data_IF_842172235497
#
_entry.id   IF_842172235497
#
_cell.length_a   1.000
_cell.length_b   1.000
_cell.length_c   1.000
_cell.angle_alpha   90.00
_cell.angle_beta   90.00
_cell.angle_gamma   90.00
#
_symmetry.space_group_name_H-M   'P 1'
#
loop_
_entity.id
_entity.type
_entity.pdbx_description
1 polymer ?
#
# COMPACT_ATOMS: atom_id res chain seq x y z
N UNK A 1 7.96 -6.21 28.51
CA UNK A 1 8.31 -5.34 27.33
C UNK A 1 6.65 -4.81 27.23
N UNK A 2 5.95 -3.81 27.60
CA UNK A 2 4.62 -3.42 27.24
C UNK A 2 5.13 -2.71 25.90
N UNK A 3 3.94 -3.11 24.79
CA UNK A 3 3.92 -2.48 23.38
C UNK A 3 2.59 -1.72 23.35
N UNK A 4 2.47 -1.23 22.98
CA UNK A 4 0.51 -0.38 22.88
C UNK A 4 0.67 -0.49 21.07
N UNK A 5 0.35 -1.08 20.63
CA UNK A 5 -0.60 -0.72 18.98
C UNK A 5 -1.34 -0.09 18.23
N UNK A 6 -1.42 0.75 18.04
CA UNK A 6 -2.39 1.90 17.97
C UNK A 6 -2.92 2.01 15.97
N UNK A 7 -3.93 1.81 15.96
CA UNK A 7 -4.46 1.84 14.66
C UNK A 7 -5.93 2.39 14.30
N UNK A 8 -6.02 3.15 15.71
CA UNK A 8 -7.41 3.93 15.55
C UNK A 8 -7.70 4.86 14.68
N UNK A 9 -6.75 5.01 13.42
CA UNK A 9 -6.54 5.88 12.54
C UNK A 9 -7.03 5.16 10.95
N UNK A 10 -6.88 3.78 11.63
CA UNK A 10 -7.72 2.40 10.31
C UNK A 10 -9.07 2.78 10.04
N UNK A 11 -9.39 3.47 8.99
CA UNK A 11 -11.03 3.96 8.63
C UNK A 11 -11.37 3.41 7.59
N UNK A 12 -10.64 3.09 6.37
CA UNK A 12 -10.99 2.85 4.66
C UNK A 12 -10.73 1.02 4.49
N UNK A 13 -11.54 0.72 4.21
CA UNK A 13 -10.89 -0.63 3.47
C UNK A 13 -10.36 -0.74 2.32
N UNK A 14 -9.16 -1.20 2.73
CA UNK A 14 -8.32 -2.02 1.13
C UNK A 14 -7.02 -1.98 1.88
N UNK A 15 -5.97 -2.21 0.82
CA UNK A 15 -4.51 -2.34 1.27
C UNK A 15 -3.89 -2.07 2.39
N UNK A 16 -4.05 -0.67 2.87
CA UNK A 16 -3.77 -0.28 4.29
C UNK A 16 -4.02 -1.19 5.18
N UNK A 17 -5.68 -1.71 5.79
CA UNK A 17 -5.91 -2.37 6.60
C UNK A 17 -5.83 -3.68 6.93
N UNK A 18 -5.49 -4.19 5.68
CA UNK A 18 -4.97 -5.36 5.34
C UNK A 18 -3.52 -5.57 6.04
N UNK A 19 -2.27 -4.68 6.27
CA UNK A 19 -1.07 -4.57 6.90
C UNK A 19 -1.37 -4.63 8.23
N UNK A 20 -2.24 -3.64 8.45
CA UNK A 20 -2.91 -4.00 9.72
C UNK A 20 -3.06 -5.14 10.31
N UNK A 21 -4.16 -5.62 9.62
CA UNK A 21 -4.97 -6.68 10.01
C UNK A 21 -3.80 -8.35 9.94
N UNK A 22 -3.30 -8.39 9.35
CA UNK A 22 -2.24 -8.88 8.94
C UNK A 22 -0.87 -8.92 9.79
N UNK A 23 -0.65 -7.85 10.37
CA UNK A 23 0.26 -7.48 11.48
C UNK A 23 -0.12 -8.23 12.87
N UNK A 24 -1.87 -7.51 13.28
CA UNK A 24 -2.33 -7.96 14.52
C UNK A 24 -2.22 -9.44 14.49
N UNK A 25 -2.72 -10.20 13.59
CA UNK A 25 -2.68 -11.89 13.64
C UNK A 25 -1.02 -12.35 13.82
N UNK A 26 0.27 -11.60 13.31
CA UNK A 26 1.27 -12.12 13.88
C UNK A 26 1.61 -11.95 15.42
N UNK A 27 0.81 -11.31 15.95
CA UNK A 27 1.25 -11.20 17.39
C UNK A 27 0.50 -12.51 18.08
N UNK A 28 -0.39 -13.28 17.93
CA UNK A 28 -0.58 -14.17 18.28
C UNK A 28 -0.11 -15.30 17.45
N UNK A 29 0.26 -15.62 15.99
CA UNK A 29 0.96 -16.25 15.77
C UNK A 29 2.42 -16.39 15.73
N UNK A 30 3.38 -15.29 15.95
CA UNK A 30 4.29 -15.67 16.48
C UNK A 30 4.89 -14.72 17.98
N UNK A 31 4.85 -15.74 18.96
CA UNK A 31 4.84 -15.79 20.20
C UNK A 31 6.34 -14.84 20.90
N UNK A 32 5.84 -13.58 21.41
CA UNK A 32 7.16 -13.17 21.84
C UNK A 32 7.30 -12.98 22.97
N UNK A 33 7.66 -14.13 24.13
CA UNK A 33 7.27 -14.21 25.46
C UNK A 33 7.45 -12.88 26.19
N UNK A 34 8.43 -12.45 26.02
CA UNK A 34 8.75 -10.88 26.87
C UNK A 34 7.94 -9.95 26.35
N UNK A 35 7.11 -10.23 25.78
CA UNK A 35 6.45 -8.87 24.94
C UNK A 35 4.85 -9.02 25.24
N UNK A 36 4.46 -7.79 25.98
CA UNK A 36 2.51 -7.87 26.17
C UNK A 36 2.02 -6.60 25.26
N UNK A 37 1.45 -7.00 24.56
CA UNK A 37 0.26 -6.80 23.58
C UNK A 37 -0.52 -6.09 24.27
N UNK A 38 -0.55 -4.50 23.69
CA UNK A 38 -2.10 -3.87 23.84
C UNK A 38 -2.27 -3.43 23.08
N UNK A 39 -3.56 -3.30 22.29
CA UNK A 39 -4.45 -2.97 20.92
C UNK A 39 -5.35 -1.68 21.07
N UNK A 40 -5.31 -0.62 20.64
CA UNK A 40 -6.01 0.46 20.26
C UNK A 40 -6.44 0.80 18.85
N UNK A 41 -7.80 0.03 18.55
CA UNK A 41 -8.25 -0.35 17.33
C UNK A 41 -9.42 0.68 17.09
N UNK A 42 -9.75 0.32 15.75
CA UNK A 42 -10.61 1.49 14.82
C UNK A 42 -11.85 0.87 14.83
N UNK A 43 -13.18 1.34 15.17
CA UNK A 43 -14.33 0.55 15.29
C UNK A 43 -14.62 -0.24 13.62
N UNK A 44 -14.12 0.05 12.63
CA UNK A 44 -13.80 -0.26 11.30
C UNK A 44 -13.57 -1.53 11.18
N UNK A 45 -12.06 -1.34 11.92
CA UNK A 45 -10.90 -2.51 11.82
C UNK A 45 -11.30 -3.74 12.48
N UNK A 46 -12.20 -3.43 14.03
CA UNK A 46 -13.04 -3.96 14.92
C UNK A 46 -14.34 -4.85 14.32
N UNK A 47 -15.02 -4.35 13.18
CA UNK A 47 -16.12 -5.02 12.46
C UNK A 47 -15.97 -5.95 11.44
N UNK A 48 -14.60 -4.80 11.13
CA UNK A 48 -15.49 -6.07 9.42
C UNK A 48 -13.63 -7.14 9.00
N UNK A 49 -12.76 -6.33 10.01
CA UNK A 49 -11.58 -7.28 9.34
C UNK A 49 -10.97 -8.36 11.05
N UNK A 50 -11.58 -7.89 12.16
CA UNK A 50 -10.90 -8.54 13.73
C UNK A 50 -12.52 -9.88 13.96
N UNK A 51 -11.90 -11.11 14.12
CA UNK A 51 -12.92 -12.31 14.32
C UNK A 51 -13.01 -12.33 15.81
N UNK A 52 -14.26 -13.16 16.41
CA UNK A 52 -14.12 -13.07 17.46
C UNK A 52 -12.86 -14.06 18.37
N UNK A 53 -12.88 -14.70 17.54
CA UNK A 53 -11.58 -15.77 18.24
C UNK A 53 -10.66 -14.50 18.08
N UNK A 54 -9.64 -13.60 17.70
CA UNK A 54 -9.18 -13.01 17.92
C UNK A 54 -8.86 -11.80 19.17
N UNK A 55 -10.16 -11.85 19.46
CA UNK A 55 -10.74 -10.45 20.33
C UNK A 55 -10.71 -11.39 21.74
N UNK A 56 -11.02 -12.71 21.66
CA UNK A 56 -11.59 -13.38 23.43
C UNK A 56 -9.73 -14.06 23.28
N UNK A 57 -8.45 -13.98 22.40
CA UNK A 57 -7.36 -14.48 22.78
C UNK A 57 -6.32 -13.19 23.45
N UNK A 58 -6.79 -11.67 23.20
CA UNK A 58 -6.93 -10.77 23.78
C UNK A 58 -7.44 -9.89 24.66
N UNK A 59 -8.33 -10.30 25.43
CA UNK A 59 -9.38 -9.90 26.14
C UNK A 59 -8.76 -8.79 27.73
N UNK A 60 -9.23 -8.01 27.71
CA UNK A 60 -8.38 -7.18 28.80
C UNK A 60 -7.38 -6.28 27.77
N UNK A 61 -6.64 -6.44 26.53
CA UNK A 61 -5.30 -5.77 26.83
C UNK A 61 -6.28 -5.21 24.77
N UNK A 62 -7.60 -5.37 24.94
CA UNK A 62 -8.10 -4.75 23.25
C UNK A 62 -9.59 -3.31 23.87
N UNK A 63 -8.95 -2.42 22.84
CA UNK A 63 -9.55 -1.13 23.45
C UNK A 63 -10.12 -0.81 21.95
N UNK A 64 -11.59 -0.63 21.76
CA UNK A 64 -12.20 -0.29 20.58
C UNK A 64 -12.50 1.24 20.19
N UNK A 65 -11.85 2.20 19.54
CA UNK A 65 -12.09 3.53 19.84
C UNK A 65 -13.17 3.82 18.46
N UNK A 66 -14.16 4.68 18.79
CA UNK A 66 -15.28 4.91 17.62
C UNK A 66 -14.52 5.65 16.33
N UNK A 67 -15.08 5.35 14.95
CA UNK A 67 -14.31 6.06 13.81
C UNK A 67 -15.01 7.52 13.89
N UNK A 68 -13.80 8.31 13.59
CA UNK A 68 -13.99 9.54 13.68
C UNK A 68 -14.33 10.29 12.32
N UNK A 69 -16.20 10.90 12.22
CA UNK A 69 -16.71 11.13 11.47
C UNK A 69 -15.93 12.63 11.44
N UNK A 70 -15.85 13.05 12.50
CA UNK A 70 -15.54 14.91 12.91
C UNK A 70 -14.48 15.48 13.04
N UNK A 71 -13.50 16.01 12.38
CA UNK A 71 -11.93 16.54 12.52
C UNK A 71 -11.69 16.99 14.42
N UNK A 72 -12.71 17.84 14.70
CA UNK A 72 -12.62 18.71 15.83
C UNK A 72 -13.28 18.03 17.15
N UNK A 73 -14.41 17.04 17.35
CA UNK A 73 -14.84 16.46 18.36
C UNK A 73 -14.78 15.30 18.71
N UNK A 74 -14.75 13.91 17.60
CA UNK A 74 -14.29 13.54 18.02
C UNK A 74 -12.63 12.97 18.05
N UNK A 75 -11.52 13.81 17.25
CA UNK A 75 -10.37 13.94 17.56
C UNK A 75 -9.84 13.91 19.38
N UNK A 76 -10.32 15.07 20.02
CA UNK A 76 -10.27 15.73 21.14
C UNK A 76 -10.52 14.54 22.48
N UNK A 77 -11.83 13.94 21.84
CA UNK A 77 -12.69 12.69 22.40
C UNK A 77 -11.28 11.97 22.41
N UNK A 78 -10.96 11.40 21.37
CA UNK A 78 -9.67 9.89 20.97
C UNK A 78 -8.57 10.21 21.88
N UNK A 79 -8.18 12.08 21.63
CA UNK A 79 -6.51 12.08 22.30
C UNK A 79 -7.06 11.83 23.54
N UNK A 80 -7.87 12.39 24.14
CA UNK A 80 -8.34 11.94 25.88
C UNK A 80 -8.37 10.81 25.72
N UNK A 81 -8.58 9.86 25.90
CA UNK A 81 -9.08 8.42 25.84
C UNK A 81 -7.72 7.79 25.53
N UNK A 82 -7.05 8.02 24.44
CA UNK A 82 -5.49 7.52 24.18
C UNK A 82 -4.65 7.76 25.11
N UNK A 83 -5.17 8.82 25.60
CA UNK A 83 -3.79 9.38 26.58
C UNK A 83 -4.15 9.06 28.57
N UNK A 84 -5.45 8.82 28.53
CA UNK A 84 -6.11 7.65 29.53
C UNK A 84 -5.35 6.22 29.75
N UNK A 85 -5.07 5.64 28.57
CA UNK A 85 -5.22 4.43 28.38
C UNK A 85 -3.62 3.97 28.55
N UNK A 86 -2.42 5.66 27.50
CA UNK A 86 -1.27 5.07 27.58
C UNK A 86 -0.71 5.31 29.06
N UNK A 87 -1.32 6.40 29.86
CA UNK A 87 -1.41 6.29 31.38
C UNK A 87 -1.57 5.14 32.48
N UNK A 88 -2.36 4.61 31.95
CA UNK A 88 -3.20 3.17 32.65
C UNK A 88 -2.10 1.89 32.30
N UNK A 89 -1.67 2.16 30.92
CA UNK A 89 -0.59 0.83 30.33
C UNK A 89 0.78 1.27 30.56
N UNK A 90 1.28 2.11 30.66
CA UNK A 90 2.82 2.72 30.45
C UNK A 90 3.20 1.93 29.65
N UNK A 91 3.05 2.06 28.66
CA UNK A 91 3.69 1.09 27.37
C UNK A 91 5.55 1.44 27.50
N UNK A 92 6.30 1.01 26.70
CA UNK A 92 7.70 0.81 26.60
C UNK A 92 7.69 1.80 25.36
N UNK A 93 6.85 0.85 24.67
CA UNK A 93 6.45 1.80 22.92
C UNK A 93 5.56 1.79 22.86
N UNK A 94 5.04 2.67 21.87
CA UNK A 94 3.54 2.86 21.01
C UNK A 94 3.91 2.87 19.35
N UNK A 95 3.38 1.71 18.71
CA UNK A 95 3.30 1.42 17.05
C UNK A 95 2.33 1.49 16.87
N UNK A 96 2.53 3.33 15.96
CA UNK A 96 1.26 3.49 15.34
C UNK A 96 1.62 2.96 13.55
N UNK A 97 0.72 2.34 13.47
CA UNK A 97 0.57 1.70 11.84
C UNK A 97 -0.70 2.55 11.26
N UNK A 98 -0.07 3.18 9.48
CA UNK A 98 -0.18 4.00 9.29
C UNK A 98 -0.55 5.11 9.36
N UNK A 99 0.86 5.79 10.33
CA UNK A 99 0.74 6.57 10.39
C UNK A 99 1.77 8.10 9.65
N UNK A 100 1.79 9.15 10.02
CA UNK A 100 1.31 9.70 11.13
C UNK A 100 0.14 9.68 11.61
N UNK A 101 -0.02 9.46 12.67
CA UNK A 101 -1.73 10.14 13.30
C UNK A 101 -1.13 11.32 13.68
N UNK A 102 -2.80 11.81 13.97
CA UNK A 102 -3.10 13.16 14.44
C UNK A 102 -2.76 13.78 16.39
N UNK A 103 -2.48 11.81 16.66
CA UNK A 103 -2.65 12.12 18.21
C UNK A 103 -1.34 12.44 18.48
N UNK A 104 -0.89 12.46 20.22
CA UNK A 104 0.23 12.53 20.43
C UNK A 104 0.52 11.72 21.91
N UNK A 105 1.18 11.53 22.20
CA UNK A 105 2.10 9.96 22.85
C UNK A 105 3.13 10.62 24.05
N UNK A 106 3.27 10.32 25.09
CA UNK A 106 4.44 10.77 25.83
C UNK A 106 5.07 10.23 25.74
N UNK A 107 4.93 8.70 25.47
CA UNK A 107 6.02 7.37 25.52
C UNK A 107 6.20 7.44 24.35
N UNK A 108 7.68 6.88 23.90
CA UNK A 108 8.15 6.39 22.44
C UNK A 108 7.62 5.79 21.33
N UNK A 109 7.13 6.53 20.19
CA UNK A 109 6.54 6.16 19.44
C UNK A 109 7.36 5.61 18.22
N UNK A 110 7.33 4.35 17.30
CA UNK A 110 7.51 4.18 16.07
C UNK A 110 6.48 4.44 15.20
N UNK A 111 6.05 4.98 14.12
CA UNK A 111 5.23 4.60 13.43
C UNK A 111 5.62 3.96 11.76
N UNK A 112 4.73 3.59 11.22
CA UNK A 112 4.64 2.92 9.96
C UNK A 112 4.47 3.97 8.99
N UNK A 113 5.11 4.27 7.70
CA UNK A 113 4.70 5.55 7.15
C UNK A 113 3.97 5.10 6.12
N UNK A 114 3.42 5.49 5.56
CA UNK A 114 2.42 5.44 4.21
C UNK A 114 1.60 6.81 3.45
N UNK A 115 2.69 7.97 3.85
CA UNK A 115 2.20 9.01 3.42
C UNK A 115 3.47 9.62 1.89
N UNK A 116 3.44 9.26 0.95
CA UNK A 116 4.25 9.18 -0.55
C UNK A 116 4.01 10.60 -0.85
N UNK A 117 2.91 11.61 -0.37
CA UNK A 117 3.18 12.93 -0.35
C UNK A 117 4.33 13.53 -0.29
N UNK A 118 4.73 13.44 0.84
CA UNK A 118 5.55 14.06 1.83
C UNK A 118 7.10 13.85 1.35
N UNK A 119 7.22 13.01 0.54
CA UNK A 119 8.82 13.00 0.85
C UNK A 119 9.34 11.80 -0.11
N UNK A 120 8.09 11.75 -1.68
CA UNK A 120 8.47 11.47 -2.74
C UNK A 120 7.54 12.08 -3.64
N UNK A 121 6.61 12.84 -3.68
CA UNK A 121 5.86 13.69 -4.82
C UNK A 121 6.69 14.34 -6.03
N UNK A 122 6.31 13.96 -7.00
CA UNK A 122 7.12 14.56 -7.98
C UNK A 122 5.56 14.87 -9.50
N UNK A 123 5.84 15.71 -10.23
CA UNK A 123 5.41 16.56 -11.25
C UNK A 123 4.38 15.70 -12.22
N UNK A 124 4.27 14.37 -12.06
CA UNK A 124 3.46 13.37 -12.25
C UNK A 124 2.28 13.14 -11.54
N UNK A 125 2.59 13.16 -10.55
CA UNK A 125 1.50 12.93 -9.46
C UNK A 125 0.64 13.99 -9.10
N UNK A 126 1.67 15.33 -8.92
CA UNK A 126 0.83 16.52 -9.17
C UNK A 126 -0.11 17.15 -10.39
N UNK A 127 0.32 16.57 -11.14
CA UNK A 127 -0.16 16.69 -12.63
C UNK A 127 -1.73 15.90 -12.83
N UNK A 128 -2.00 15.04 -11.89
CA UNK A 128 -3.16 13.99 -12.08
C UNK A 128 -4.53 14.91 -10.82
N UNK A 129 -3.80 15.90 -10.00
CA UNK A 129 -4.76 16.74 -9.24
C UNK A 129 -5.23 17.86 -9.98
N UNK A 130 -6.52 18.14 -9.51
CA UNK A 130 -7.44 19.48 -9.56
C UNK A 130 -6.71 20.33 -8.95
N UNK A 131 -6.99 21.74 -9.39
CA UNK A 131 -6.15 22.68 -8.86
C UNK A 131 -6.86 22.87 -7.31
N UNK A 132 -7.99 22.62 -7.01
CA UNK A 132 -8.36 23.10 -5.81
C UNK A 132 -7.84 21.89 -5.23
N UNK A 133 -7.87 20.58 -5.46
CA UNK A 133 -7.11 19.48 -4.94
C UNK A 133 -5.69 19.56 -4.79
N UNK A 134 -4.84 20.36 -5.16
CA UNK A 134 -3.40 20.62 -4.92
C UNK A 134 -3.20 21.73 -3.90
N UNK A 135 -3.97 22.95 -4.00
CA UNK A 135 -3.79 23.18 -3.06
C UNK A 135 -4.27 22.77 -1.63
N UNK A 136 -4.91 22.71 -1.54
CA UNK A 136 -5.56 21.16 0.13
C UNK A 136 -4.37 20.51 0.16
N UNK A 137 -3.64 19.95 -0.83
CA UNK A 137 -3.15 18.66 -0.62
C UNK A 137 -1.05 19.76 0.30
N UNK A 138 -1.31 20.37 -0.15
CA UNK A 138 0.02 21.37 -0.36
C UNK A 138 -0.24 21.74 1.48
N UNK A 139 -1.41 22.02 2.15
CA UNK A 139 -1.39 22.40 3.43
C UNK A 139 -1.54 21.12 4.07
N UNK A 140 -1.94 20.33 3.49
CA UNK A 140 -1.85 18.75 3.96
C UNK A 140 -0.21 18.19 4.56
N UNK A 141 0.80 18.59 3.21
CA UNK A 141 1.71 18.06 2.93
C UNK A 141 2.54 19.12 4.86
N UNK A 142 2.73 20.24 4.42
CA UNK A 142 2.68 20.91 5.64
C UNK A 142 2.30 20.45 6.68
N UNK A 143 1.35 20.14 7.25
CA UNK A 143 1.03 19.60 8.59
C UNK A 143 1.13 18.15 8.66
N UNK A 144 1.76 17.54 7.77
CA UNK A 144 2.14 16.21 7.95
C UNK A 144 3.62 16.40 8.25
N UNK A 145 4.23 16.85 7.67
CA UNK A 145 5.85 17.41 7.72
C UNK A 145 5.61 17.83 9.46
N UNK A 146 4.68 18.78 9.63
CA UNK A 146 4.59 18.88 11.24
C UNK A 146 5.06 17.84 12.32
N UNK A 147 3.60 17.35 11.90
CA UNK A 147 3.65 15.93 12.86
C UNK A 147 4.78 15.13 13.04
N UNK A 148 5.37 15.02 11.61
CA UNK A 148 6.78 13.70 11.22
C UNK A 148 7.86 14.23 12.06
N UNK A 149 8.33 15.64 12.23
CA UNK A 149 9.45 15.99 12.81
C UNK A 149 9.20 16.10 14.44
N UNK A 150 7.90 15.57 15.05
CA UNK A 150 7.78 15.31 16.16
C UNK A 150 7.84 13.73 16.57
N UNK A 151 7.85 12.81 15.47
CA UNK A 151 7.98 11.83 15.80
C UNK A 151 9.28 11.43 15.41
N UNK A 152 10.15 10.86 15.97
CA UNK A 152 11.81 10.32 16.10
C UNK A 152 12.05 9.12 15.30
N UNK A 153 11.18 7.85 15.60
CA UNK A 153 11.02 6.92 14.88
C UNK A 153 10.14 5.89 13.88
N UNK A 154 10.45 5.46 12.82
CA UNK A 154 9.84 5.29 11.71
C UNK A 154 9.98 3.94 10.90
N UNK A 155 9.21 3.25 10.69
CA UNK A 155 9.55 2.64 9.90
C UNK A 155 8.79 2.18 8.31
N UNK A 156 9.33 2.32 7.36
CA UNK A 156 9.22 2.24 6.06
C UNK A 156 9.38 1.41 5.56
N UNK A 157 8.67 1.33 4.09
CA UNK A 157 8.47 0.56 3.18
C UNK A 157 10.24 -0.50 1.91
N UNK A 158 10.52 0.89 1.67
CA UNK A 158 11.70 1.27 0.77
C UNK A 158 12.57 2.19 1.09
N UNK A 159 14.11 1.72 0.68
CA UNK A 159 14.90 2.62 0.90
C UNK A 159 14.89 4.35 0.22
N UNK A 160 14.14 4.81 -0.94
CA UNK A 160 14.04 5.29 -1.52
C UNK A 160 12.84 6.55 -0.86
N UNK A 161 12.14 5.49 0.43
CA UNK A 161 11.48 6.98 1.09
C UNK A 161 11.96 6.93 2.67
N UNK A 162 13.24 5.95 2.71
CA UNK A 162 13.80 6.23 3.84
C UNK A 162 14.90 7.77 3.54
N UNK A 163 15.28 7.37 2.44
CA UNK A 163 16.22 8.82 1.71
C UNK A 163 15.38 9.72 1.84
N UNK A 164 13.85 9.67 1.33
CA UNK A 164 12.83 10.61 0.90
C UNK A 164 12.43 11.69 2.83
N UNK A 165 13.01 10.48 3.74
CA UNK A 165 12.49 10.81 5.11
C UNK A 165 13.80 11.62 5.67
N UNK A 166 14.94 11.73 5.18
CA UNK A 166 16.17 11.87 5.56
C UNK A 166 16.20 13.06 4.97
N UNK A 167 15.90 13.70 3.40
CA UNK A 167 16.44 14.59 2.84
C UNK A 167 15.39 15.80 3.37
N UNK A 168 13.93 15.32 3.54
CA UNK A 168 13.07 16.66 3.69
C UNK A 168 12.22 16.58 4.98
N UNK A 169 12.74 15.82 5.73
CA UNK A 169 12.43 16.12 7.29
C UNK A 169 14.00 16.04 8.19
N UNK A 170 15.09 15.91 7.91
CA UNK A 170 16.28 15.93 8.20
C UNK A 170 15.93 14.78 9.73
N UNK A 171 15.22 13.46 9.39
CA UNK A 171 15.53 12.47 9.98
C UNK A 171 17.13 11.34 10.49
N UNK A 172 17.22 11.55 11.40
CA UNK A 172 18.66 10.65 11.75
C UNK A 172 18.48 9.21 11.01
N UNK A 173 19.32 8.77 10.21
CA UNK A 173 19.45 7.50 9.17
C UNK A 173 19.03 6.32 10.20
N UNK A 174 19.27 6.03 10.90
CA UNK A 174 19.74 4.71 12.50
C UNK A 174 18.01 4.98 13.35
N UNK A 175 17.43 6.15 12.90
CA UNK A 175 16.10 6.22 13.56
C UNK A 175 14.88 5.63 12.59
N UNK A 176 15.17 5.76 11.47
CA UNK A 176 14.49 4.91 9.99
C UNK A 176 14.74 2.81 9.95
N UNK A 177 13.97 2.49 9.95
CA UNK A 177 14.10 0.99 10.07
C UNK A 177 13.46 1.07 8.34
N UNK A 178 13.98 0.05 7.49
CA UNK A 178 13.36 -0.29 5.99
C UNK A 178 12.61 -1.85 6.54
N UNK A 179 11.21 -2.11 6.65
CA UNK A 179 11.09 -3.17 6.22
C UNK A 179 9.82 -3.35 5.62
N UNK A 180 9.81 -3.77 4.05
CA UNK A 180 9.02 -3.91 2.97
C UNK A 180 7.86 -4.62 3.75
N UNK A 181 6.91 -4.10 3.26
CA UNK A 181 5.61 -4.96 2.99
C UNK A 181 5.72 -6.68 2.19
N UNK A 182 4.97 -7.86 2.32
CA UNK A 182 5.00 -8.93 2.26
C UNK A 182 3.79 -9.03 2.01
N UNK A 183 3.70 -10.42 1.02
CA UNK A 183 2.77 -11.02 0.49
C UNK A 183 1.91 -10.95 1.56
N UNK A 184 0.45 -11.05 1.42
CA UNK A 184 -0.53 -11.21 2.47
C UNK A 184 -0.73 -12.75 2.42
N UNK A 185 -0.95 -13.19 3.88
CA UNK A 185 -0.44 -14.95 4.32
C UNK A 185 -1.63 -15.46 3.45
N UNK A 186 -2.69 -14.61 3.07
CA UNK A 186 -3.97 -15.80 2.76
C UNK A 186 -3.38 -15.88 1.25
N UNK A 187 -2.51 -15.10 0.34
CA UNK A 187 -2.35 -15.93 -1.15
C UNK A 187 -1.10 -17.35 -0.69
N UNK A 188 -0.71 -17.43 0.28
CA UNK A 188 -0.15 -18.89 0.64
C UNK A 188 -0.60 -20.01 0.72
N UNK A 189 -2.38 -19.81 0.92
CA UNK A 189 -3.33 -20.75 0.51
C UNK A 189 -4.34 -20.82 -0.84
N UNK A 190 -3.81 -19.54 -1.37
CA UNK A 190 -4.25 -19.35 -2.26
C UNK A 190 -3.40 -20.24 -4.05
N UNK A 191 -4.45 -20.99 -4.84
CA UNK A 191 -4.13 -21.66 -5.61
C UNK A 191 -3.91 -20.09 -7.01
N UNK A 192 -2.46 -20.20 -7.35
CA UNK A 192 -1.99 -19.46 -8.27
C UNK A 192 -1.82 -19.92 -9.85
N UNK A 193 -2.67 -20.84 -10.25
CA UNK A 193 -2.43 -21.79 -11.69
C UNK A 193 -3.32 -20.65 -12.42
N UNK A 194 -2.63 -20.57 -13.55
CA UNK A 194 -3.34 -19.59 -14.30
C UNK A 194 -4.62 -19.89 -14.99
N UNK A 195 -5.62 -19.50 -14.87
CA UNK A 195 -6.85 -20.09 -15.94
C UNK A 195 -6.86 -19.35 -17.45
N UNK A 196 -6.90 -20.76 -17.96
CA UNK A 196 -7.01 -20.26 -19.26
C UNK A 196 -8.28 -19.97 -19.77
N UNK A 197 -8.74 -19.04 -20.50
CA UNK A 197 -10.08 -18.39 -20.99
C UNK A 197 -9.87 -18.87 -22.65
N UNK A 198 -10.62 -18.97 -23.18
CA UNK A 198 -11.19 -19.24 -24.75
C UNK A 198 -12.04 -17.67 -24.77
N UNK A 199 -11.68 -16.44 -24.27
CA UNK A 199 -12.66 -15.39 -24.48
C UNK A 199 -12.45 -14.85 -25.56
N UNK A 200 -11.48 -14.88 -26.38
CA UNK A 200 -10.17 -14.10 -27.51
C UNK A 200 -9.97 -12.66 -26.95
N UNK A 201 -10.31 -12.21 -25.44
CA UNK A 201 -9.32 -11.41 -25.23
C UNK A 201 -8.74 -11.00 -24.44
N UNK A 202 -7.57 -10.83 -24.30
CA UNK A 202 -6.20 -10.44 -23.52
C UNK A 202 -6.80 -9.49 -22.08
N UNK A 203 -6.98 -10.50 -20.93
CA UNK A 203 -7.33 -9.18 -19.53
C UNK A 203 -6.28 -8.71 -19.21
N UNK A 204 -6.72 -7.57 -18.51
CA UNK A 204 -5.23 -7.04 -17.97
C UNK A 204 -5.26 -6.22 -17.19
N UNK A 205 -5.43 -6.58 -15.46
CA UNK A 205 -5.53 -5.78 -14.66
C UNK A 205 -4.78 -4.15 -14.53
N UNK A 206 -5.40 -3.65 -14.17
CA UNK A 206 -4.65 -2.55 -13.59
C UNK A 206 -5.82 -1.16 -12.74
N UNK A 207 -5.26 -1.68 -11.33
CA UNK A 207 -6.30 -1.88 -9.97
C UNK A 207 -5.91 -0.93 -9.08
N UNK A 208 -6.40 -0.47 -8.27
CA UNK A 208 -6.51 0.95 -7.69
C UNK A 208 -7.94 1.66 -7.41
N UNK A 209 -7.68 2.77 -6.40
CA UNK A 209 -8.86 3.61 -6.46
C UNK A 209 -8.38 5.31 -6.27
N UNK A 210 -6.83 6.01 -5.76
CA UNK A 210 -6.89 6.99 -5.76
C UNK A 210 -6.62 7.68 -7.17
N UNK A 211 -6.43 9.04 -7.50
CA UNK A 211 -5.94 9.76 -8.61
C UNK A 211 -4.63 9.37 -8.84
N UNK A 212 -3.68 9.23 -8.02
CA UNK A 212 -2.18 8.83 -8.23
C UNK A 212 -1.89 7.31 -8.90
N UNK A 213 -3.19 6.63 -8.79
CA UNK A 213 -3.18 5.19 -9.57
C UNK A 213 -3.26 5.32 -11.14
N UNK A 214 -3.12 7.06 -11.28
CA UNK A 214 -3.59 6.96 -13.02
C UNK A 214 -4.08 6.44 -13.89
N UNK A 215 -5.02 5.85 -13.58
CA UNK A 215 -5.86 4.78 -14.38
C UNK A 215 -6.22 5.51 -15.51
N UNK A 216 -6.87 7.17 -15.39
CA UNK A 216 -7.17 7.62 -16.93
C UNK A 216 -6.85 7.77 -17.48
N UNK A 217 -5.32 7.31 -17.57
CA UNK A 217 -4.66 7.24 -18.79
C UNK A 217 -5.19 6.00 -19.79
N UNK A 218 -6.12 4.79 -19.26
CA UNK A 218 -6.72 3.59 -19.84
C UNK A 218 -6.84 3.75 -21.05
N UNK A 219 -7.94 4.85 -20.97
CA UNK A 219 -8.48 5.16 -22.65
C UNK A 219 -7.89 5.53 -23.89
N UNK A 220 -6.42 6.44 -23.62
CA UNK A 220 -5.78 6.78 -24.32
C UNK A 220 -4.86 5.63 -24.78
N UNK A 221 -4.50 4.73 -24.02
CA UNK A 221 -3.94 3.41 -24.12
C UNK A 221 -4.36 2.85 -25.17
N UNK A 222 -5.61 2.18 -24.46
CA UNK A 222 -6.34 1.79 -25.66
C UNK A 222 -6.92 2.00 -27.10
N UNK A 223 -6.77 3.51 -27.00
CA UNK A 223 -6.67 4.23 -28.47
C UNK A 223 -5.40 3.85 -29.10
N UNK A 224 -4.04 4.16 -28.60
CA UNK A 224 -3.31 3.75 -28.71
C UNK A 224 -2.50 2.17 -29.53
N UNK A 225 -3.08 1.27 -28.97
CA UNK A 225 -3.06 -0.05 -29.01
C UNK A 225 -4.18 0.04 -30.53
N UNK A 226 -5.39 0.37 -30.69
CA UNK A 226 -5.98 0.26 -31.72
C UNK A 226 -5.46 1.01 -33.05
N UNK A 227 -5.21 1.89 -32.33
CA UNK A 227 -5.04 2.81 -33.91
C UNK A 227 -3.28 2.63 -34.63
N UNK A 228 -1.97 2.29 -33.80
CA UNK A 228 -0.81 2.10 -34.07
C UNK A 228 -0.72 0.59 -33.97
N UNK A 229 -1.42 -0.39 -33.59
CA UNK A 229 -1.13 -2.06 -33.57
C UNK A 229 -2.28 -2.61 -33.90
N UNK A 230 -3.55 -1.77 -34.43
CA UNK A 230 -4.58 -2.81 -35.09
C UNK A 230 -5.07 -3.68 -33.82
N UNK A 231 -4.85 -3.64 -32.72
CA UNK A 231 -5.33 -4.82 -31.61
C UNK A 231 -6.29 -3.81 -30.54
N UNK A 232 -7.79 -4.94 -31.21
CA UNK A 232 -8.84 -4.22 -30.45
C UNK A 232 -9.56 -5.45 -29.62
N UNK A 233 -8.52 -6.42 -29.21
CA UNK A 233 -9.09 -7.43 -27.89
C UNK A 233 -8.34 -7.63 -26.83
N UNK A 234 -7.97 -6.54 -26.62
CA UNK A 234 -7.44 -6.07 -25.43
C UNK A 234 -8.44 -5.54 -24.32
N UNK A 235 -8.51 -5.99 -22.94
CA UNK A 235 -9.57 -5.58 -22.17
C UNK A 235 -8.87 -5.18 -20.68
N UNK A 236 -9.07 -4.20 -20.39
CA UNK A 236 -8.36 -4.00 -19.05
C UNK A 236 -9.52 -4.09 -17.59
N UNK A 237 -9.43 -4.16 -16.63
CA UNK A 237 -9.83 -5.11 -15.36
C UNK A 237 -9.62 -3.46 -14.50
N UNK A 238 -10.93 -2.92 -13.88
CA UNK A 238 -9.94 -1.82 -12.74
C UNK A 238 -11.19 -1.86 -11.15
N UNK A 239 -10.56 -1.37 -10.47
CA UNK A 239 -11.19 -1.88 -9.27
C UNK A 239 -11.36 -0.16 -8.48
N UNK A 240 -12.36 0.15 -9.26
CA UNK A 240 -12.83 1.92 -8.67
C UNK A 240 -14.32 1.91 -7.89
N UNK A 241 -14.55 2.12 -6.74
CA UNK A 241 -15.24 2.21 -6.19
C UNK A 241 -16.42 3.37 -7.02
N UNK A 242 -17.45 3.44 -6.06
CA UNK A 242 -18.72 3.95 -6.90
C UNK A 242 -18.40 5.26 -6.87
N UNK A 243 -17.59 6.03 -5.81
CA UNK A 243 -17.45 7.16 -5.45
C UNK A 243 -16.04 7.39 -5.33
N UNK A 244 -15.30 6.64 -6.16
CA UNK A 244 -14.14 7.38 -7.05
C UNK A 244 -14.18 8.55 -8.00
N UNK A 245 -13.55 9.88 -7.57
CA UNK A 245 -13.88 10.83 -8.72
C UNK A 245 -12.88 10.47 -9.55
N UNK A 246 -12.32 10.08 -10.05
CA UNK A 246 -11.55 9.37 -11.44
C UNK A 246 -12.62 8.20 -12.18
N UNK A 247 -13.85 7.50 -11.31
CA UNK A 247 -14.58 6.68 -12.58
C UNK A 247 -15.36 7.25 -13.38
N UNK A 248 -16.17 8.60 -13.66
CA UNK A 248 -17.04 9.34 -14.12
C UNK A 248 -15.74 9.54 -15.37
N UNK A 249 -14.38 10.01 -14.96
CA UNK A 249 -13.87 10.66 -16.52
C UNK A 249 -13.12 9.31 -17.20
N UNK A 250 -13.14 8.40 -17.18
CA UNK A 250 -12.56 6.90 -17.53
C UNK A 250 -13.71 7.17 -18.35
N UNK A 251 -15.08 6.37 -17.80
CA UNK A 251 -16.30 6.13 -18.38
C UNK A 251 -16.64 6.77 -19.04
N UNK A 252 -16.81 8.74 -19.11
CA UNK A 252 -16.76 9.26 -20.27
C UNK A 252 -15.72 9.16 -21.75
N UNK A 253 -14.30 8.99 -21.48
CA UNK A 253 -13.44 8.85 -22.28
C UNK A 253 -13.54 7.72 -22.94
N UNK A 254 -14.17 6.40 -22.44
CA UNK A 254 -14.18 5.09 -23.03
C UNK A 254 -15.45 5.17 -23.57
N UNK A 255 -16.99 5.68 -23.19
CA UNK A 255 -17.91 6.17 -24.14
C UNK A 255 -17.20 6.81 -25.48
N UNK A 256 -16.52 7.85 -25.42
CA UNK A 256 -16.54 8.54 -26.69
C UNK A 256 -15.61 8.45 -27.33
N UNK A 257 -14.60 7.07 -27.15
CA UNK A 257 -13.83 5.93 -27.78
C UNK A 257 -14.64 5.17 -28.40
N UNK A 258 -16.06 4.64 -27.87
CA UNK A 258 -16.34 3.40 -27.96
C UNK A 258 -15.92 2.01 -27.71
N UNK A 259 -15.27 2.22 -26.41
CA UNK A 259 -14.62 1.23 -25.83
C UNK A 259 -15.33 0.13 -24.58
N UNK A 260 -16.79 0.14 -24.84
CA UNK A 260 -17.13 0.39 -23.30
C UNK A 260 -17.20 -1.63 -23.39
N UNK A 261 -17.12 -2.44 -23.89
CA UNK A 261 -16.19 -3.75 -24.03
C UNK A 261 -15.19 -4.04 -23.65
N UNK A 262 -14.09 -3.19 -23.57
CA UNK A 262 -12.50 -3.18 -23.21
C UNK A 262 -12.47 -3.03 -21.65
N UNK A 263 -13.40 -2.29 -21.55
CA UNK A 263 -13.29 -1.63 -19.47
C UNK A 263 -14.06 -2.42 -19.02
N UNK A 264 -13.79 -3.09 -17.59
CA UNK A 264 -14.55 -3.49 -16.78
C UNK A 264 -13.98 -3.25 -15.33
N UNK A 265 -14.92 -2.38 -14.91
CA UNK A 265 -14.89 -2.30 -13.48
C UNK A 265 -15.92 -3.10 -12.74
N UNK A 266 -14.66 -3.63 -11.99
CA UNK A 266 -15.46 -4.58 -10.64
C UNK A 266 -15.78 -3.67 -9.23
N UNK A 267 -15.49 -2.28 -9.15
CA UNK A 267 -15.67 -1.59 -7.70
C UNK A 267 -14.56 -2.55 -6.70
N UNK A 268 -15.70 -2.86 -5.80
CA UNK A 268 -14.07 -3.42 -4.39
C UNK A 268 -14.51 -4.54 -4.37
N UNK A 269 -13.29 -5.46 -4.76
CA UNK A 269 -13.13 -6.76 -4.33
C UNK A 269 -12.67 -7.64 -3.23
N UNK A 270 -13.42 -8.68 -2.94
CA UNK A 270 -12.35 -9.40 -1.94
C UNK A 270 -11.30 -9.74 -2.46
N UNK A 271 -10.19 -10.16 -1.91
CA UNK A 271 -8.63 -11.21 -2.11
C UNK A 271 -9.59 -12.10 -2.54
N UNK A 272 -10.52 -13.22 -2.88
CA UNK A 272 -10.33 -14.35 -3.03
C UNK A 272 -10.58 -14.30 -4.75
N UNK A 273 -11.87 -12.99 -4.67
CA UNK A 273 -12.59 -12.59 -6.23
C UNK A 273 -11.25 -12.19 -6.92
N UNK A 274 -10.52 -11.31 -6.15
CA UNK A 274 -9.26 -10.33 -6.08
C UNK A 274 -7.65 -11.38 -7.13
N UNK A 275 -7.79 -12.46 -6.42
CA UNK A 275 -7.34 -13.89 -6.70
C UNK A 275 -7.46 -14.49 -8.26
N UNK A 276 -8.71 -14.89 -8.23
CA UNK A 276 -9.42 -15.63 -9.10
C UNK A 276 -9.31 -14.34 -10.74
N UNK A 277 -9.39 -12.54 -10.58
CA UNK A 277 -9.34 -11.90 -11.37
C UNK A 277 -7.74 -12.04 -11.96
N UNK A 278 -6.75 -12.01 -11.41
CA UNK A 278 -5.67 -12.02 -11.59
C UNK A 278 -4.78 -13.40 -12.70
N UNK A 279 -5.72 -14.76 -11.91
CA UNK A 279 -5.38 -15.92 -12.99
C UNK A 279 -5.48 -15.95 -14.07
N UNK A 280 -6.72 -14.87 -14.55
CA UNK A 280 -7.68 -14.99 -16.14
C UNK A 280 -6.64 -13.67 -16.83
N UNK A 281 -5.59 -13.23 -15.81
CA UNK A 281 -4.92 -12.32 -17.08
C UNK A 281 -3.91 -12.51 -17.50
N UNK A 282 -3.23 -11.92 -18.60
CA UNK A 282 -1.78 -12.44 -18.96
C UNK A 282 -1.26 -11.61 -19.18
N UNK A 283 -1.23 -10.62 -18.27
CA UNK A 283 0.09 -9.25 -17.95
C UNK A 283 -0.66 -8.12 -16.81
N UNK A 284 0.14 -7.48 -16.34
CA UNK A 284 -0.71 -6.49 -15.15
C UNK A 284 0.26 -5.33 -15.43
N UNK A 285 -0.86 -4.29 -15.56
CA UNK A 285 -0.53 -3.17 -15.96
C UNK A 285 -0.81 -2.11 -14.80
N UNK A 286 0.14 -1.46 -14.02
CA UNK A 286 0.64 -0.60 -13.23
C UNK A 286 1.41 0.50 -13.44
N UNK A 287 -0.07 1.84 -13.99
CA UNK A 287 0.66 3.26 -14.52
C UNK A 287 0.77 4.08 -13.35
N UNK A 288 0.31 3.80 -11.97
CA UNK A 288 0.77 4.54 -10.88
C UNK A 288 1.71 5.91 -10.57
N UNK A 289 1.68 6.71 -10.26
CA UNK A 289 2.76 7.76 -10.66
C UNK A 289 2.95 8.11 -8.85
N UNK A 290 2.39 7.87 -8.22
CA UNK A 290 3.05 7.89 -6.67
C UNK A 290 2.83 6.82 -5.72
N UNK A 291 3.37 6.21 -5.16
CA UNK A 291 3.49 5.45 -3.91
C UNK A 291 4.29 4.98 -3.12
N UNK A 292 4.03 4.60 -1.86
CA UNK A 292 4.99 4.24 -0.74
C UNK A 292 6.04 2.45 -1.07
N UNK A 293 4.57 1.47 -1.47
CA UNK A 293 4.87 0.76 -2.14
C UNK A 293 3.37 0.05 -2.21
N UNK A 294 3.56 -0.72 -3.88
CA UNK A 294 2.17 -1.09 -3.93
C UNK A 294 1.95 -2.81 -4.19
N UNK A 295 0.84 -2.83 -3.32
CA UNK A 295 0.14 -4.25 -2.73
C UNK A 295 0.35 -5.40 -4.43
N UNK A 296 -0.09 -4.29 -5.57
CA UNK A 296 0.08 -4.83 -6.39
C UNK A 296 0.90 -5.56 -7.32
N UNK A 297 2.13 -4.83 -6.84
CA UNK A 297 3.31 -5.53 -7.33
C UNK A 297 3.83 -6.77 -6.79
N UNK A 298 3.91 -6.78 -5.61
CA UNK A 298 3.67 -7.98 -5.10
C UNK A 298 2.87 -9.44 -5.54
N UNK A 299 1.66 -9.41 -5.61
CA UNK A 299 0.47 -9.89 -6.02
C UNK A 299 0.80 -10.18 -7.43
N UNK A 300 1.04 -9.26 -8.78
CA UNK A 300 1.24 -9.43 -9.91
C UNK A 300 3.05 -10.68 -10.17
N UNK A 301 3.77 -10.67 -9.04
CA UNK A 301 4.48 -11.28 -9.13
C UNK A 301 4.06 -12.77 -8.83
N UNK A 302 3.27 -12.87 -7.96
CA UNK A 302 2.24 -13.92 -7.40
C UNK A 302 2.11 -14.79 -8.41
N UNK A 303 1.25 -14.42 -9.06
CA UNK A 303 0.62 -14.96 -9.94
C UNK A 303 1.10 -14.68 -11.29
N UNK A 304 2.65 -14.37 -11.07
CA UNK A 304 3.52 -14.85 -12.77
C UNK A 304 2.90 -14.03 -13.98
N UNK A 305 2.24 -12.60 -13.56
CA UNK A 305 1.79 -11.83 -14.82
C UNK A 305 2.86 -10.86 -15.14
N UNK A 306 3.24 -11.28 -16.29
CA UNK A 306 4.68 -9.76 -17.07
C UNK A 306 4.10 -8.57 -17.20
N UNK A 307 4.61 -7.99 -15.81
CA UNK A 307 4.44 -6.73 -15.39
C UNK A 307 4.70 -5.19 -16.41
N UNK A 308 4.07 -4.64 -16.85
CA UNK A 308 4.14 -3.14 -17.68
C UNK A 308 3.72 -1.86 -16.52
N UNK A 309 4.86 -1.18 -16.16
CA UNK A 309 4.61 -0.17 -14.90
C UNK A 309 5.63 1.30 -15.27
N UNK A 310 5.10 2.39 -14.34
CA UNK A 310 5.76 3.36 -14.70
C UNK A 310 7.56 3.28 -14.28
N UNK A 311 8.33 4.19 -14.80
CA UNK A 311 9.61 4.18 -14.71
C UNK A 311 10.36 4.81 -13.05
N UNK A 312 9.30 4.64 -11.90
CA UNK A 312 9.28 5.23 -10.61
C UNK A 312 9.98 3.99 -9.48
N UNK A 313 10.74 5.19 -8.47
CA UNK A 313 11.72 3.98 -7.70
C UNK A 313 10.77 3.07 -6.81
N UNK A 314 9.51 3.03 -6.60
CA UNK A 314 8.28 2.34 -5.90
C UNK A 314 8.07 0.96 -6.27
N UNK A 315 8.02 1.17 -8.07
CA UNK A 315 8.25 0.11 -9.05
C UNK A 315 9.77 -0.69 -9.23
N UNK A 316 10.38 0.40 -9.51
CA UNK A 316 12.11 0.07 -9.52
C UNK A 316 12.78 -0.36 -8.16
N UNK A 317 12.38 0.09 -7.24
CA UNK A 317 13.10 -0.61 -6.13
C UNK A 317 12.13 -2.25 -5.67
N UNK A 318 11.19 -2.50 -5.84
CA UNK A 318 10.45 -3.50 -5.89
C UNK A 318 10.64 -4.70 -7.00
N UNK A 319 10.29 -4.08 -8.55
CA UNK A 319 10.73 -5.68 -9.55
C UNK A 319 12.19 -5.61 -9.33
N UNK A 320 12.94 -4.62 -9.43
CA UNK A 320 14.49 -4.59 -10.19
C UNK A 320 14.18 -4.66 -11.87
N UNK A 321 14.75 -5.58 -12.21
CA UNK A 321 14.63 -6.22 -13.63
C UNK A 321 13.58 -6.93 -13.80
N UNK A 322 12.60 -7.43 -13.58
CA UNK A 322 11.28 -8.38 -13.22
C UNK A 322 10.33 -7.24 -14.11
N UNK A 323 10.33 -6.18 -14.32
CA UNK A 323 9.80 -5.46 -15.03
C UNK A 323 9.43 -4.44 -16.34
N UNK A 324 8.49 -4.62 -17.07
CA UNK A 324 8.82 -3.67 -18.39
C UNK A 324 8.91 -2.57 -18.16
N UNK A 325 9.49 -1.13 -17.91
CA UNK A 325 9.45 0.12 -17.61
C UNK A 325 9.32 0.83 -18.76
N UNK A 326 8.27 2.09 -18.52
CA UNK A 326 7.61 3.21 -19.54
C UNK A 326 7.53 4.62 -18.75
N UNK A 327 8.13 6.03 -19.10
CA UNK A 327 7.90 7.03 -18.75
C UNK A 327 6.56 6.98 -18.25
N UNK A 328 6.03 7.89 -17.34
CA UNK A 328 5.23 7.97 -16.24
C UNK A 328 4.37 9.15 -17.55
N UNK A 329 3.00 8.65 -17.87
CA UNK A 329 2.20 8.65 -18.88
C UNK A 329 2.35 9.30 -20.61
N UNK A 330 3.66 8.66 -20.42
CA UNK A 330 3.78 8.32 -22.04
C UNK A 330 2.92 6.97 -22.62
N UNK A 331 1.73 7.25 -23.28
CA UNK A 331 0.85 6.41 -23.78
C UNK A 331 1.68 5.46 -25.07
N UNK A 332 2.74 6.38 -25.44
CA UNK A 332 2.71 5.39 -26.70
C UNK A 332 3.60 4.18 -26.44
N UNK A 333 4.60 4.87 -24.94
CA UNK A 333 5.60 4.06 -24.79
C UNK A 333 4.61 2.77 -23.81
N UNK A 334 4.07 3.14 -22.67
CA UNK A 334 3.02 2.08 -22.50
C UNK A 334 2.50 1.44 -23.67
N UNK A 335 1.64 1.66 -24.46
CA UNK A 335 1.21 0.49 -25.67
C UNK A 335 2.28 -0.01 -26.04
N UNK A 336 3.16 0.12 -26.25
CA UNK A 336 4.90 -0.32 -27.07
C UNK A 336 4.92 -1.39 -25.50
N UNK A 337 5.10 -1.20 -24.49
CA UNK A 337 5.54 -2.38 -23.47
C UNK A 337 4.49 -3.32 -23.13
N UNK A 338 3.06 -2.63 -23.49
CA UNK A 338 1.78 -3.86 -23.23
C UNK A 338 2.14 -4.97 -24.55
N UNK A 339 2.25 -4.25 -25.35
CA UNK A 339 2.21 -4.94 -26.85
C UNK A 339 3.44 -6.50 -26.79
N UNK A 340 4.85 -5.58 -26.30
CA UNK A 340 5.58 -6.16 -25.84
C UNK A 340 5.41 -7.94 -24.72
N UNK A 341 4.94 -7.18 -23.93
CA UNK A 341 4.84 -8.31 -22.69
C UNK A 341 3.66 -9.45 -22.64
N UNK A 342 2.77 -8.94 -24.21
CA UNK A 342 1.33 -10.00 -24.94
C UNK A 342 2.40 -10.86 -25.72
N UNK A 343 2.98 -9.87 -26.78
CA UNK A 343 3.14 -10.84 -28.03
C UNK A 343 4.64 -11.55 -28.24
N UNK A 344 5.98 -11.40 -27.22
CA UNK A 344 6.94 -11.64 -27.02
C UNK A 344 7.51 -12.76 -26.01
N UNK A 345 7.26 -13.79 -26.28
CA UNK A 345 7.09 -15.09 -25.34
C UNK A 345 8.32 -15.20 -24.46
N UNK A 346 9.15 -14.89 -25.39
CA UNK A 346 11.05 -14.86 -24.37
C UNK A 346 11.00 -14.16 -23.52
N UNK A 347 10.46 -12.79 -23.77
CA UNK A 347 10.08 -11.46 -22.90
C UNK A 347 9.53 -12.06 -21.61
N UNK A 348 8.00 -12.68 -21.83
CA UNK A 348 6.93 -13.02 -20.89
C UNK A 348 8.02 -14.56 -19.78
N UNK A 349 8.68 -15.03 -20.86
CA UNK A 349 9.19 -16.02 -20.00
C UNK A 349 10.36 -15.58 -18.66
N UNK A 350 11.11 -14.68 -19.10
CA UNK A 350 12.41 -14.08 -18.87
C UNK A 350 12.24 -13.41 -17.40
N UNK A 351 10.89 -12.46 -17.67
CA UNK A 351 9.77 -11.53 -16.68
C UNK A 351 9.99 -12.59 -15.60
N UNK A 352 9.16 -13.63 -16.05
CA UNK A 352 7.95 -14.48 -15.01
C UNK A 352 9.48 -15.33 -13.97
N UNK A 353 10.41 -15.69 -14.96
CA UNK A 353 11.91 -16.35 -13.67
C UNK A 353 12.46 -15.32 -12.92
N UNK A 354 12.67 -14.06 -13.84
CA UNK A 354 13.06 -13.11 -12.60
C UNK A 354 12.03 -12.70 -11.46
N UNK A 355 10.43 -12.54 -11.87
CA UNK A 355 9.60 -11.93 -10.91
C UNK A 355 9.40 -13.27 -9.27
N UNK A 356 9.75 -15.12 -9.70
CA UNK A 356 9.74 -15.66 -8.77
C UNK A 356 10.78 -15.24 -7.98
N UNK A 357 12.22 -15.05 -8.73
CA UNK A 357 13.31 -14.36 -7.55
C UNK A 357 13.15 -13.09 -6.87
N UNK A 358 12.62 -12.02 -7.55
CA UNK A 358 12.45 -11.07 -6.78
C UNK A 358 11.54 -11.21 -5.64
N UNK A 359 10.03 -12.21 -5.64
CA UNK A 359 9.15 -12.34 -4.50
C UNK A 359 9.79 -12.86 -3.76
N UNK A 360 10.64 -13.74 -3.79
CA UNK A 360 11.85 -14.45 -2.80
C UNK A 360 12.01 -13.16 -1.13
N UNK A 361 12.07 -11.75 -1.68
CA UNK A 361 12.23 -10.49 -0.88
C UNK A 361 10.85 -10.54 -0.07
N UNK A 362 9.82 -10.82 -0.72
CA UNK A 362 8.45 -9.73 0.05
C UNK A 362 7.26 -11.31 0.41
N UNK A 363 7.82 -12.60 0.58
CA UNK A 363 7.34 -13.91 0.52
C UNK A 363 7.07 -14.45 2.27
N UNK A 364 8.20 -13.91 3.22
CA UNK A 364 8.38 -14.13 4.53
C UNK A 364 7.55 -13.46 5.54
N UNK A 365 6.28 -13.63 5.60
CA UNK A 365 5.33 -12.83 6.93
C UNK A 365 6.23 -12.98 8.01
N UNK A 366 7.01 -14.10 8.33
CA UNK A 366 7.57 -14.22 9.95
C UNK A 366 8.77 -13.34 9.91
N UNK A 367 9.61 -12.55 8.95
CA UNK A 367 10.65 -12.30 8.56
C UNK A 367 10.07 -10.77 8.67
N UNK A 368 9.38 -10.55 8.13
CA UNK A 368 8.51 -9.34 8.31
C UNK A 368 8.18 -8.88 9.86
N UNK A 369 7.31 -9.44 10.12
CA UNK A 369 7.44 -9.47 11.38
C UNK A 369 8.24 -9.16 12.54
N UNK A 370 9.12 -10.21 12.78
CA UNK A 370 10.40 -9.94 13.52
C UNK A 370 11.08 -9.03 13.06
N UNK A 371 11.69 -8.80 12.36
CA UNK A 371 12.23 -7.21 12.13
C UNK A 371 11.55 -6.14 12.40
N UNK A 372 10.32 -6.60 12.55
CA UNK A 372 9.40 -5.03 12.96
C UNK A 372 9.32 -4.83 14.51
N UNK A 373 9.23 -6.35 15.41
CA UNK A 373 8.98 -6.42 16.70
C UNK A 373 10.26 -6.16 17.26
N UNK A 374 11.57 -6.28 16.39
CA UNK A 374 12.87 -6.50 17.08
C UNK A 374 12.91 -4.94 16.70
N UNK A 375 12.90 -3.95 15.78
CA UNK A 375 13.08 -2.62 15.95
C UNK A 375 12.20 -1.57 16.90
N UNK A 376 10.86 -2.72 17.77
CA UNK A 376 10.24 -1.78 18.22
C UNK A 376 10.98 -2.17 19.82
N UNK A 377 11.37 -3.15 20.11
CA UNK A 377 12.06 -3.72 21.02
C UNK A 377 13.59 -2.76 21.72
N UNK A 378 14.55 -2.47 20.36
CA UNK A 378 15.12 -1.57 20.57
C UNK A 378 14.89 0.07 20.88
N UNK A 379 14.11 0.03 20.44
CA UNK A 379 13.34 1.69 20.91
C UNK A 379 12.57 1.59 21.75
N UNK A 380 11.87 0.62 22.56
CA UNK A 380 11.58 0.63 23.76
C UNK A 380 12.61 0.59 25.18
N UNK A 381 13.93 0.02 25.09
CA UNK A 381 15.00 -0.26 25.70
C UNK A 381 15.55 0.55 25.54
N UNK A 382 15.92 1.73 24.86
CA UNK A 382 16.41 2.81 24.60
C UNK A 382 17.57 3.26 23.83
N UNK A 383 17.69 1.85 23.21
CA UNK A 383 19.00 2.01 22.61
C UNK A 383 19.66 2.37 21.35
N UNK A 384 18.54 3.35 20.99
CA UNK A 384 19.03 4.35 19.95
C UNK A 384 19.01 5.62 20.57
N UNK A 385 18.90 5.64 21.99
CA UNK A 385 19.07 7.65 22.53
C UNK A 385 20.38 7.36 23.02
N UNK A 386 21.37 6.18 23.23
CA UNK A 386 22.69 6.07 23.96
C UNK A 386 24.05 7.07 22.78
N UNK A 387 23.52 6.20 21.60
CA UNK A 387 24.40 6.96 20.82
C UNK A 387 24.61 8.30 20.51
N UNK A 388 23.80 8.95 21.36
CA UNK A 388 23.84 10.83 21.54
C UNK A 388 24.91 10.88 22.90
N UNK A 389 26.02 10.52 23.70
CA UNK A 389 26.57 10.52 24.80
C UNK A 389 28.12 10.24 24.25
N UNK A 390 28.55 10.05 22.78
CA UNK A 390 30.32 9.88 22.72
C UNK A 390 30.42 11.32 22.11
#
# INVERSE_FOLDING_TARGET
MKILINVVNARNVGGGLQVVHNFLLGTLKYPYFDVEWYYAVSECLDTVYLNDEFKSKVEGHYFVFPNQPDFFHTYRKTQKNLRRLENKIKPDVIYTILGPCYNFFKHREVIRFVHPWVVTSNPYAWSTLSFKTKVRMKFHIVLLKLLLKRIKYVITQTEAVKQGLIRELAKEPDSIRVVSNVLPALYASLDNTPIEENSGWVEIPALGGGEHKNLDIIPEVLKELEETYGIKNYRFHVTLPKSSPVLPIIEQRIKEFGYEDRLINHGNLKQQDLAMLYRKCRISYLPSVLEVFSASTTESMYFQLPTVATELFFNTEVFGDACLYYTPKDVKQAASQIVRAVTDESVRQNLKDKMKIQLTRFNCFEKYFNDTVEFLMEVGEGKHDENKMI
#
